data_IF_563203457328
#
_entry.id   IF_563203457328
#
_cell.length_a   1.000
_cell.length_b   1.000
_cell.length_c   1.000
_cell.angle_alpha   90.00
_cell.angle_beta   90.00
_cell.angle_gamma   90.00
#
_symmetry.space_group_name_H-M   'P 1'
#
loop_
_entity.id
_entity.type
_entity.pdbx_description
1 polymer ?
#
# COMPACT_ATOMS: atom_id res chain seq x y z
N UNK A 1 -3.09 -1.99 -6.33
CA UNK A 1 -4.14 -1.22 -4.99
C UNK A 1 -5.23 -0.59 -5.53
N UNK A 2 -4.46 0.48 -7.26
CA UNK A 2 -5.66 1.74 -7.91
C UNK A 2 -6.99 0.70 -8.12
N UNK A 3 -6.79 -0.55 -8.50
CA UNK A 3 -8.66 -1.25 -8.86
C UNK A 3 -9.58 -1.57 -7.47
N UNK A 4 -8.62 -2.40 -6.45
CA UNK A 4 -8.93 -2.51 -4.88
C UNK A 4 -9.50 -0.86 -4.38
N UNK A 5 -9.17 0.15 -4.46
CA UNK A 5 -9.23 1.34 -4.05
C UNK A 5 -10.64 2.09 -4.68
N UNK A 6 -11.07 1.71 -6.27
CA UNK A 6 -11.95 2.06 -6.64
C UNK A 6 -13.11 1.31 -6.40
N UNK A 7 -13.05 -0.27 -6.70
CA UNK A 7 -14.04 -1.28 -6.97
C UNK A 7 -14.31 -1.87 -5.54
N UNK A 8 -13.22 -2.24 -4.86
CA UNK A 8 -12.97 -3.32 -4.01
C UNK A 8 -14.02 -2.97 -2.42
N UNK A 9 -14.55 -1.92 -2.53
CA UNK A 9 -16.02 -1.91 -1.62
C UNK A 9 -17.32 -2.56 -1.81
N UNK A 10 -17.72 -1.42 -2.75
CA UNK A 10 -19.37 -2.05 -3.62
C UNK A 10 -19.15 -3.11 -4.88
N UNK A 11 -17.93 -2.75 -5.67
CA UNK A 11 -18.18 -3.94 -6.36
C UNK A 11 -16.46 -4.90 -6.23
N UNK A 12 -16.57 -5.33 -5.24
CA UNK A 12 -15.68 -6.28 -4.40
C UNK A 12 -15.23 -7.61 -5.92
N UNK A 13 -16.44 -8.06 -6.35
CA UNK A 13 -16.25 -9.07 -7.25
C UNK A 13 -15.48 -8.58 -8.76
N UNK A 14 -15.05 -7.70 -9.04
CA UNK A 14 -14.13 -6.77 -9.97
C UNK A 14 -12.76 -7.52 -9.73
N UNK A 15 -12.45 -7.12 -7.86
CA UNK A 15 -11.15 -7.63 -7.73
C UNK A 15 -10.77 -8.66 -7.32
N UNK A 16 -11.95 -9.61 -7.12
CA UNK A 16 -11.50 -11.01 -6.55
C UNK A 16 -12.88 -12.23 -6.72
N UNK A 17 -12.77 -13.07 -7.53
CA UNK A 17 -13.87 -14.07 -8.11
C UNK A 17 -15.38 -14.11 -6.87
N UNK A 18 -14.53 -13.82 -5.08
CA UNK A 18 -15.68 -14.77 -4.77
C UNK A 18 -15.36 -13.76 -3.26
N UNK A 19 -16.68 -13.24 -2.37
CA UNK A 19 -16.28 -13.25 -0.80
C UNK A 19 -15.58 -13.80 -0.04
N UNK A 20 -13.89 -13.51 0.44
CA UNK A 20 -13.02 -14.59 1.51
C UNK A 20 -13.78 -15.04 2.25
N UNK A 21 -14.47 -14.30 3.04
CA UNK A 21 -15.31 -15.21 4.47
C UNK A 21 -16.26 -16.55 4.11
N UNK A 22 -16.60 -16.48 2.26
CA UNK A 22 -17.16 -17.82 2.11
C UNK A 22 -16.43 -19.17 2.51
N UNK A 23 -14.73 -19.06 2.31
CA UNK A 23 -13.99 -19.91 2.66
C UNK A 23 -13.49 -20.14 3.97
N UNK A 24 -13.86 -19.05 4.96
CA UNK A 24 -13.47 -19.11 5.67
C UNK A 24 -12.09 -17.85 6.07
N UNK A 25 -11.58 -17.18 5.03
CA UNK A 25 -10.46 -16.46 4.97
C UNK A 25 -10.59 -15.09 4.93
N UNK A 26 -9.56 -14.14 5.77
CA UNK A 26 -9.98 -12.99 5.97
C UNK A 26 -9.89 -11.99 4.92
N UNK A 27 -10.23 -10.48 5.07
CA UNK A 27 -10.79 -9.60 3.96
C UNK A 27 -9.00 -9.19 3.66
N UNK A 28 -8.61 -9.25 2.29
CA UNK A 28 -7.69 -8.65 1.58
C UNK A 28 -7.04 -7.55 2.16
N UNK A 29 -5.67 -7.39 2.37
CA UNK A 29 -5.11 -6.11 2.95
C UNK A 29 -4.02 -5.96 2.00
N UNK A 30 -4.08 -4.33 1.27
CA UNK A 30 -2.74 -4.16 0.81
C UNK A 30 -1.65 -3.50 1.59
N UNK A 31 -0.21 -4.13 1.01
CA UNK A 31 0.63 -4.75 1.29
C UNK A 31 1.81 -3.99 0.44
N UNK A 32 2.63 -3.21 0.90
CA UNK A 32 3.88 -2.45 0.64
C UNK A 32 5.06 -3.39 0.17
N UNK A 33 5.34 -3.17 -1.23
CA UNK A 33 6.44 -3.96 -2.11
C UNK A 33 6.91 -3.75 -3.20
N UNK A 34 7.67 -4.12 -3.98
CA UNK A 34 8.47 -4.00 -5.22
C UNK A 34 7.40 -3.68 -6.34
N UNK A 35 6.08 -4.11 -5.90
CA UNK A 35 5.27 -3.96 -6.99
C UNK A 35 3.89 -2.82 -6.52
N UNK A 36 4.45 -2.65 -5.31
CA UNK A 36 3.49 -1.09 -4.89
C UNK A 36 3.01 0.04 -6.28
N UNK A 37 2.30 0.58 -6.31
CA UNK A 37 2.29 1.66 -7.23
C UNK A 37 1.59 3.27 -5.73
N UNK A 38 1.14 4.05 -6.66
CA UNK A 38 0.84 4.91 -5.81
C UNK A 38 0.02 5.04 -4.98
N UNK A 39 -1.21 4.90 -5.48
CA UNK A 39 -2.60 4.40 -4.44
C UNK A 39 -1.97 3.91 -3.47
N UNK A 40 -1.31 3.06 -3.28
CA UNK A 40 -0.60 2.15 -2.34
C UNK A 40 0.15 2.51 -1.24
N UNK A 41 0.95 3.75 -1.87
CA UNK A 41 1.32 4.45 -0.82
C UNK A 41 0.53 5.29 -0.06
N UNK A 42 -0.26 6.10 -1.06
CA UNK A 42 -1.62 7.19 -0.43
C UNK A 42 -2.25 6.36 0.49
N UNK A 43 -2.72 4.95 0.18
CA UNK A 43 -3.62 4.27 1.15
C UNK A 43 -2.73 4.15 2.12
N UNK A 44 -1.58 3.58 2.42
CA UNK A 44 -0.38 3.41 3.66
C UNK A 44 -0.26 4.48 4.36
N UNK A 45 -0.14 6.01 3.69
CA UNK A 45 0.21 7.37 4.22
C UNK A 45 -1.16 7.59 5.36
N UNK A 46 -3.12 7.39 4.58
CA UNK A 46 -4.13 7.84 5.33
C UNK A 46 -4.01 6.87 6.21
N UNK A 47 -3.56 5.56 6.11
CA UNK A 47 -3.62 4.81 7.95
C UNK A 47 -3.20 5.59 9.09
N UNK A 48 -1.87 6.10 8.26
CA UNK A 48 -0.86 6.81 9.37
C UNK A 48 -1.20 8.39 9.86
N UNK A 49 -2.22 9.12 8.88
CA UNK A 49 -2.56 10.21 8.65
C UNK A 49 -1.65 11.23 8.69
N UNK A 50 -0.77 10.64 7.51
CA UNK A 50 0.06 11.82 7.10
C UNK A 50 -0.54 12.23 5.67
N UNK A 51 -0.19 13.91 5.38
CA UNK A 51 -0.47 14.37 3.77
C UNK A 51 1.46 14.10 3.39
N UNK A 52 1.02 14.30 2.27
CA UNK A 52 2.34 14.40 1.54
C UNK A 52 1.80 14.73 0.36
N UNK A 53 2.90 15.51 -0.24
CA UNK A 53 3.15 16.44 -1.88
C UNK A 53 3.09 14.81 -2.98
N UNK A 54 2.62 15.16 -4.11
CA UNK A 54 2.44 14.38 -4.93
C UNK A 54 3.88 14.36 -5.56
N UNK A 55 5.10 14.98 -5.64
CA UNK A 55 6.37 14.59 -6.13
C UNK A 55 6.88 13.58 -4.52
N UNK A 56 6.52 13.90 -3.11
CA UNK A 56 6.88 13.06 -1.86
C UNK A 56 6.11 12.13 -1.61
N UNK A 57 5.02 11.20 -2.18
CA UNK A 57 4.48 10.38 -2.61
C UNK A 57 5.25 9.18 -3.67
N UNK A 58 5.61 10.11 -4.77
CA UNK A 58 6.54 9.35 -5.78
C UNK A 58 8.13 8.62 -5.29
N UNK A 59 8.57 9.42 -3.94
CA UNK A 59 9.76 9.53 -3.73
C UNK A 59 9.42 8.26 -2.36
N UNK A 60 8.71 8.38 -1.81
CA UNK A 60 8.74 7.43 -0.63
C UNK A 60 8.39 6.04 -1.49
N UNK A 61 7.18 5.88 -2.76
CA UNK A 61 7.37 4.81 -3.41
C UNK A 61 8.59 4.53 -3.75
N UNK A 62 9.70 5.08 -4.48
CA UNK A 62 10.79 4.65 -4.56
C UNK A 62 11.59 4.18 -3.34
N UNK A 63 11.35 4.92 -2.62
CA UNK A 63 12.51 4.27 -1.46
C UNK A 63 11.30 2.93 -0.69
N UNK A 64 10.53 2.63 -1.09
CA UNK A 64 9.48 1.48 -0.48
C UNK A 64 10.24 0.75 -1.63
N UNK A 65 9.84 0.65 -2.88
CA UNK A 65 10.46 -0.38 -3.81
C UNK A 65 12.24 -0.78 -3.82
N UNK A 66 12.88 0.09 -3.30
CA UNK A 66 14.16 -0.27 -2.72
C UNK A 66 14.19 -1.00 -1.61
N UNK A 67 14.03 -1.00 -0.33
CA UNK A 67 13.81 -1.47 0.60
C UNK A 67 13.52 -2.70 0.51
N UNK A 68 11.91 -3.01 -0.04
CA UNK A 68 11.43 -4.22 -0.47
C UNK A 68 12.66 -5.28 -1.32
N UNK A 69 12.83 -4.75 -1.88
CA UNK A 69 14.27 -5.05 -3.10
C UNK A 69 15.48 -5.92 -2.38
N UNK A 70 16.09 -5.13 -1.48
CA UNK A 70 17.20 -5.15 -0.79
C UNK A 70 16.71 -6.32 0.64
N UNK A 71 15.62 -6.32 1.38
CA UNK A 71 15.31 -7.44 1.79
C UNK A 71 14.63 -8.49 1.44
N UNK A 72 14.24 -8.39 -0.03
CA UNK A 72 13.60 -9.71 -0.61
C UNK A 72 12.49 -10.19 -0.21
N UNK A 73 11.44 -9.32 0.48
CA UNK A 73 10.01 -9.06 1.78
C UNK A 73 9.35 -8.00 1.22
N UNK A 74 8.31 -7.81 2.34
CA UNK A 74 7.10 -6.56 1.82
C UNK A 74 7.62 -5.63 3.41
N UNK A 75 7.25 -4.30 3.11
CA UNK A 75 7.85 -3.04 3.93
C UNK A 75 6.57 -3.35 5.06
N UNK A 76 7.07 -3.41 6.12
CA UNK A 76 6.25 -3.26 7.48
C UNK A 76 5.91 -1.99 7.61
N UNK A 77 5.15 -1.78 8.80
CA UNK A 77 4.31 -0.48 9.53
C UNK A 77 5.69 0.10 9.52
N UNK A 78 6.44 -0.26 10.46
CA UNK A 78 7.26 0.63 11.13
C UNK A 78 8.70 0.91 9.96
N UNK A 79 9.36 0.32 9.10
CA UNK A 79 9.74 0.57 8.20
C UNK A 79 9.43 2.01 7.27
N UNK A 80 8.18 1.40 6.96
CA UNK A 80 7.23 2.60 6.24
C UNK A 80 7.18 4.12 6.71
N UNK A 81 7.02 3.85 7.88
CA UNK A 81 7.05 5.21 9.02
C UNK A 81 8.29 5.67 8.73
N UNK A 82 9.83 5.12 9.02
CA UNK A 82 10.93 5.08 8.67
C UNK A 82 10.85 6.21 7.53
N UNK A 83 10.66 5.87 6.24
CA UNK A 83 10.57 5.92 5.10
C UNK A 83 9.79 7.32 4.83
N UNK A 84 8.95 7.80 5.32
CA UNK A 84 8.11 8.73 5.29
C UNK A 84 8.51 9.68 5.99
N UNK A 85 8.82 9.88 7.02
CA UNK A 85 9.62 10.77 8.18
C UNK A 85 11.26 10.69 7.31
N UNK A 86 11.78 10.39 6.52
CA UNK A 86 12.66 10.57 5.89
C UNK A 86 12.46 11.85 4.26
N UNK A 87 11.30 11.92 4.20
CA UNK A 87 10.68 11.99 2.96
C UNK A 87 9.81 13.32 3.52
N UNK A 88 9.01 13.49 4.10
CA UNK A 88 7.84 14.21 4.60
C UNK A 88 8.86 15.12 5.91
N UNK A 89 9.38 15.48 5.79
CA UNK A 89 10.04 16.85 6.52
C UNK A 89 8.65 17.68 7.80
#
# INVERSE_FOLDING_TARGET
>A
ATWYKNAGKEHFLEVFPFHPTLVGQRMPRVVLGKNSGLDSIRMHLGRIRVKATEDQVGEILMRVKHASLRKKGLVDDREFRKIVKQVVR
#
